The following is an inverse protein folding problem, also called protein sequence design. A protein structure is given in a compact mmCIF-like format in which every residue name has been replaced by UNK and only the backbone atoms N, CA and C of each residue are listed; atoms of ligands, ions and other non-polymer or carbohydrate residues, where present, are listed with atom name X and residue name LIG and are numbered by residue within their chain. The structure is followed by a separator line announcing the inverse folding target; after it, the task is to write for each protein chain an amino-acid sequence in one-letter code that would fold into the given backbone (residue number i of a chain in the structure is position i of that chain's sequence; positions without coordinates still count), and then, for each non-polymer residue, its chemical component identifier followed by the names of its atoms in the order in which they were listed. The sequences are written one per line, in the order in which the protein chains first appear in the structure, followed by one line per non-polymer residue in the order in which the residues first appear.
data_IF_446664461876
#
_entry.id   IF_446664461876
#
_cell.length_a   1.000
_cell.length_b   1.000
_cell.length_c   1.000
_cell.angle_alpha   90.00
_cell.angle_beta   90.00
_cell.angle_gamma   90.00
#
_symmetry.space_group_name_H-M   'P 1'
#
loop_
_entity.id
_entity.type
_entity.pdbx_description
1 polymer ?
#
# COMPACT_ATOMS: atom_id res chain seq x y z
N UNK A 1 12.19 -14.51 -69.14
CA UNK A 1 12.16 -13.45 -67.77
C UNK A 1 12.67 -13.82 -66.39
N UNK A 2 13.56 -12.80 -65.99
CA UNK A 2 14.12 -13.73 -64.72
C UNK A 2 13.39 -12.98 -63.39
N UNK A 3 13.66 -14.19 -62.46
CA UNK A 3 13.38 -13.56 -61.24
C UNK A 3 13.33 -12.70 -60.45
N UNK A 4 13.06 -11.79 -59.52
CA UNK A 4 13.04 -11.21 -58.38
C UNK A 4 14.14 -11.46 -57.59
N UNK A 5 15.00 -10.66 -56.76
CA UNK A 5 15.09 -11.45 -55.38
C UNK A 5 14.85 -10.85 -54.01
N UNK A 6 14.54 -11.14 -53.20
CA UNK A 6 13.90 -10.76 -51.92
C UNK A 6 14.93 -9.42 -50.97
N UNK A 7 14.34 -8.44 -50.42
CA UNK A 7 14.95 -7.67 -50.12
C UNK A 7 15.09 -8.81 -48.21
N UNK A 8 16.31 -8.26 -47.89
CA UNK A 8 17.33 -8.77 -46.66
C UNK A 8 16.94 -7.51 -45.77
N UNK A 9 16.71 -7.79 -44.37
CA UNK A 9 16.40 -7.11 -43.03
C UNK A 9 17.55 -6.67 -42.50
N UNK A 10 18.02 -5.53 -42.62
CA UNK A 10 19.22 -5.22 -42.13
C UNK A 10 19.08 -5.29 -40.47
N UNK A 11 19.81 -6.19 -40.16
CA UNK A 11 20.10 -6.29 -38.53
C UNK A 11 20.93 -5.22 -38.16
N UNK A 12 20.87 -4.60 -36.67
CA UNK A 12 22.03 -3.61 -36.82
C UNK A 12 23.18 -4.20 -36.17
N UNK A 13 24.56 -3.58 -36.75
CA UNK A 13 25.72 -4.82 -36.88
C UNK A 13 26.31 -4.33 -35.58
N UNK A 14 26.72 -5.75 -35.22
CA UNK A 14 27.27 -5.65 -33.52
C UNK A 14 28.47 -4.70 -33.24
N UNK A 15 28.84 -4.40 -34.24
CA UNK A 15 29.87 -2.99 -34.21
C UNK A 15 29.14 -1.03 -33.93
N UNK A 16 28.26 -1.40 -33.94
CA UNK A 16 27.38 -0.04 -33.80
C UNK A 16 27.03 -0.70 -32.15
N UNK A 17 26.37 -1.37 -32.08
CA UNK A 17 26.31 -1.74 -30.37
C UNK A 17 27.26 -1.21 -29.74
N UNK A 18 28.25 -1.72 -30.01
CA UNK A 18 29.35 -2.03 -29.29
C UNK A 18 30.05 -0.55 -29.48
N UNK A 19 30.08 0.79 -30.13
CA UNK A 19 30.68 1.94 -30.33
C UNK A 19 29.41 2.56 -29.34
N UNK A 20 27.76 2.57 -29.29
CA UNK A 20 26.68 2.82 -28.26
C UNK A 20 27.27 2.55 -26.74
N UNK A 21 27.63 1.21 -26.79
CA UNK A 21 27.76 1.06 -25.18
C UNK A 21 29.00 1.63 -25.19
N UNK A 22 30.63 1.86 -25.51
CA UNK A 22 31.70 2.50 -25.30
C UNK A 22 31.97 4.24 -24.75
N UNK A 23 30.60 5.03 -25.73
CA UNK A 23 30.20 6.23 -25.70
C UNK A 23 29.64 6.21 -24.72
N UNK A 24 28.56 5.53 -24.18
CA UNK A 24 27.71 5.89 -22.77
C UNK A 24 28.21 5.47 -21.54
N UNK A 25 29.39 4.64 -21.74
CA UNK A 25 30.85 4.36 -20.89
C UNK A 25 31.91 5.54 -20.45
N UNK A 26 32.09 5.99 -21.61
CA UNK A 26 32.89 7.06 -21.62
C UNK A 26 32.65 8.16 -20.39
N UNK A 27 30.89 8.36 -21.02
CA UNK A 27 30.40 9.42 -20.78
C UNK A 27 30.27 9.37 -18.84
N UNK A 28 30.00 8.65 -18.68
CA UNK A 28 29.97 8.26 -17.20
C UNK A 28 31.33 8.28 -16.33
N UNK A 29 32.30 8.20 -17.21
CA UNK A 29 34.39 8.08 -16.84
C UNK A 29 33.87 9.30 -16.57
N UNK A 30 33.35 9.99 -17.70
CA UNK A 30 33.77 12.27 -17.32
C UNK A 30 33.00 12.46 -16.71
N UNK A 31 31.77 11.71 -16.27
CA UNK A 31 30.94 12.46 -15.03
C UNK A 31 31.82 12.35 -14.07
N UNK A 32 32.44 11.38 -13.74
CA UNK A 32 32.81 10.59 -12.25
C UNK A 32 34.14 10.43 -12.07
N UNK A 33 34.94 11.55 -12.75
CA UNK A 33 36.28 11.83 -12.88
C UNK A 33 36.86 13.61 -12.65
N UNK A 34 35.81 14.43 -12.44
CA UNK A 34 36.09 15.83 -13.15
C UNK A 34 35.70 16.89 -12.26
N UNK A 35 36.04 16.91 -11.11
CA UNK A 35 36.01 18.25 -10.41
C UNK A 35 36.90 18.34 -9.17
N UNK A 36 38.07 18.65 -8.82
CA UNK A 36 39.32 19.45 -8.18
C UNK A 36 39.90 20.42 -8.71
N UNK A 37 39.66 22.05 -8.19
CA UNK A 37 40.33 22.93 -8.09
C UNK A 37 41.17 22.97 -7.07
N UNK A 38 42.65 22.58 -7.13
CA UNK A 38 43.76 22.81 -6.85
C UNK A 38 43.96 24.54 -7.33
N UNK A 39 44.27 25.19 -6.38
CA UNK A 39 45.07 26.56 -6.59
C UNK A 39 46.43 26.88 -5.22
N UNK A 40 47.83 27.12 -5.46
CA UNK A 40 48.36 27.69 -4.62
C UNK A 40 48.22 28.79 -3.92
N UNK A 41 48.40 29.52 -2.60
CA UNK A 41 50.01 29.35 -2.25
C UNK A 41 50.61 30.75 -2.77
N UNK A 42 51.25 31.54 -2.16
CA UNK A 42 51.66 31.94 -0.58
C UNK A 42 51.88 33.66 -0.33
N UNK A 43 52.16 33.89 0.86
CA UNK A 43 52.94 33.43 1.96
C UNK A 43 52.53 33.84 3.57
N UNK A 44 53.84 33.50 4.57
CA UNK A 44 54.34 33.68 5.70
C UNK A 44 53.47 34.54 6.32
N UNK A 45 52.97 34.71 7.79
CA UNK A 45 52.54 35.77 9.06
C UNK A 45 52.25 35.45 9.89
N UNK A 46 53.72 34.80 11.10
CA UNK A 46 54.07 34.75 12.38
C UNK A 46 54.79 36.12 12.47
N UNK A 47 54.61 36.83 14.07
CA UNK A 47 54.67 36.10 15.01
C UNK A 47 53.23 36.78 15.50
N UNK A 48 52.45 36.68 17.32
CA UNK A 48 53.18 36.40 18.37
C UNK A 48 52.31 36.64 19.35
N UNK A 49 52.54 35.21 20.53
CA UNK A 49 51.59 34.49 21.33
C UNK A 49 51.38 36.06 22.35
N UNK A 50 50.59 35.69 22.81
CA UNK A 50 50.05 36.88 24.21
C UNK A 50 48.69 36.31 24.67
N UNK A 51 48.89 36.08 26.36
CA UNK A 51 48.07 36.17 27.49
C UNK A 51 46.75 35.50 27.18
N UNK A 52 47.19 34.26 27.56
CA UNK A 52 45.92 33.76 28.66
C UNK A 52 45.66 33.80 29.82
N UNK A 53 44.64 34.16 30.07
CA UNK A 53 43.84 35.09 31.07
C UNK A 53 43.83 33.72 32.27
N UNK A 54 44.21 33.00 33.10
CA UNK A 54 43.97 32.37 34.23
C UNK A 54 42.26 32.29 34.91
N UNK A 55 41.44 30.82 34.78
CA UNK A 55 40.51 30.88 34.85
C UNK A 55 40.59 30.27 36.43
N UNK A 56 40.18 31.03 37.34
CA UNK A 56 39.67 30.95 38.62
C UNK A 56 39.19 29.52 39.10
N UNK A 57 39.27 28.79 39.90
CA UNK A 57 38.77 28.08 40.22
C UNK A 57 38.22 28.18 41.53
N UNK A 58 36.86 28.53 40.75
CA UNK A 58 35.78 29.46 42.23
C UNK A 58 34.99 28.37 42.77
N UNK A 59 35.64 27.32 44.23
CA UNK A 59 34.83 26.16 44.32
C UNK A 59 33.18 26.77 45.07
N UNK A 60 32.53 27.05 44.47
CA UNK A 60 31.26 27.38 45.03
C UNK A 60 30.52 25.53 45.26
N UNK A 61 30.16 26.35 47.13
CA UNK A 61 29.39 25.01 47.92
C UNK A 61 28.60 24.57 47.22
N UNK A 62 27.94 22.88 47.57
CA UNK A 62 27.04 22.79 46.98
C UNK A 62 25.50 23.38 48.02
N UNK A 63 24.05 23.70 47.46
CA UNK A 63 23.72 23.65 48.41
C UNK A 63 23.26 22.72 48.84
N UNK A 64 22.48 22.27 50.34
CA UNK A 64 21.94 20.84 50.60
C UNK A 64 20.40 20.64 50.76
N UNK A 65 20.39 19.26 49.91
CA UNK A 65 19.02 19.00 49.76
C UNK A 65 18.35 19.34 50.98
N UNK A 66 16.96 20.46 50.87
CA UNK A 66 16.17 20.11 52.10
C UNK A 66 14.94 18.61 52.22
N UNK A 67 14.92 18.21 53.45
CA UNK A 67 14.30 16.90 53.17
C UNK A 67 12.63 16.87 52.91
N UNK A 68 12.07 16.09 51.95
CA UNK A 68 10.79 15.76 51.23
C UNK A 68 10.20 15.62 53.12
N UNK A 69 9.07 15.64 53.09
CA UNK A 69 7.98 15.21 53.96
C UNK A 69 7.58 13.63 53.67
N UNK A 70 7.10 12.96 54.57
CA UNK A 70 6.78 11.64 54.40
C UNK A 70 5.25 11.78 53.83
N UNK A 71 5.53 10.06 53.36
CA UNK A 71 4.34 9.99 52.22
C UNK A 71 3.13 9.93 53.32
N UNK A 72 2.13 10.39 53.29
CA UNK A 72 0.29 10.96 53.55
C UNK A 72 -0.16 9.81 52.29
N UNK A 73 -1.03 8.74 52.85
CA UNK A 73 -1.26 7.39 52.12
C UNK A 73 -2.88 8.21 51.54
N UNK A 74 -2.69 8.39 50.13
CA UNK A 74 -4.37 8.59 49.58
C UNK A 74 -5.04 7.56 50.12
N UNK A 75 -6.38 7.49 50.33
CA UNK A 75 -7.67 6.96 50.48
C UNK A 75 -8.10 5.98 48.96
N UNK A 76 -8.23 5.14 48.98
CA UNK A 76 -8.64 4.21 47.66
C UNK A 76 -10.25 4.60 47.37
N UNK A 77 -10.27 5.21 46.14
CA UNK A 77 -11.50 6.08 45.58
C UNK A 77 -12.32 4.47 45.21
N UNK A 78 -13.69 4.40 45.60
CA UNK A 78 -14.53 3.55 44.86
C UNK A 78 -14.78 3.53 43.77
N UNK A 79 -14.99 2.01 43.46
CA UNK A 79 -15.27 1.87 42.11
C UNK A 79 -16.95 2.15 41.57
N UNK A 80 -17.64 2.90 41.26
CA UNK A 80 -18.63 3.45 41.05
C UNK A 80 -19.18 2.06 39.59
N UNK A 81 -19.56 1.46 39.75
CA UNK A 81 -20.54 0.38 38.99
C UNK A 81 -21.94 1.23 38.41
N UNK A 82 -21.76 1.89 37.16
CA UNK A 82 -23.10 2.59 36.74
C UNK A 82 -23.97 1.77 36.12
N UNK A 83 -25.17 0.64 36.98
CA UNK A 83 -26.06 0.30 35.83
C UNK A 83 -26.61 0.89 35.46
N UNK A 84 -27.16 1.35 34.01
CA UNK A 84 -27.95 1.62 33.81
C UNK A 84 -29.49 1.52 33.49
N UNK A 85 -30.44 1.52 33.77
CA UNK A 85 -31.81 1.34 34.01
C UNK A 85 -32.10 1.41 32.07
N UNK A 86 -32.34 0.44 31.44
CA UNK A 86 -33.54 0.63 30.55
C UNK A 86 -34.79 0.64 30.75
N UNK A 87 -35.53 1.87 30.42
CA UNK A 87 -37.02 2.32 30.45
C UNK A 87 -37.47 0.93 29.44
N UNK A 88 -38.29 0.39 30.51
CA UNK A 88 -39.28 -0.25 29.90
C UNK A 88 -40.34 0.37 28.76
N UNK A 89 -40.42 -0.24 27.65
CA UNK A 89 -41.82 0.36 26.96
C UNK A 89 -43.06 0.58 28.05
N UNK A 90 -43.06 2.10 27.06
CA UNK A 90 -44.97 2.46 27.12
C UNK A 90 -45.58 2.12 25.94
N UNK A 91 -46.90 0.80 26.50
CA UNK A 91 -47.25 0.16 25.55
C UNK A 91 -48.57 0.39 24.78
N UNK A 92 -48.28 1.20 23.28
CA UNK A 92 -49.44 1.89 22.60
C UNK A 92 -50.53 0.33 22.06
N UNK A 93 -51.70 1.09 22.29
CA UNK A 93 -52.97 -0.35 22.54
C UNK A 93 -53.23 -0.02 20.77
N UNK A 94 -54.28 -1.26 20.38
CA UNK A 94 -54.10 -1.37 19.08
C UNK A 94 -55.34 -0.43 18.36
N UNK A 95 -55.63 0.31 17.47
CA UNK A 95 -57.12 0.53 17.23
C UNK A 95 -56.92 2.16 15.91
N UNK A 96 -56.31 1.64 14.62
CA UNK A 96 -56.60 2.34 13.48
C UNK A 96 -56.15 1.70 12.45
N UNK A 97 -57.29 1.30 11.34
CA UNK A 97 -57.05 0.61 9.96
C UNK A 97 -57.27 2.43 8.93
N UNK A 98 -56.00 2.17 8.16
CA UNK A 98 -55.88 2.78 7.09
C UNK A 98 -57.38 2.32 6.01
N UNK A 99 -58.00 3.23 5.27
CA UNK A 99 -58.61 3.06 3.94
C UNK A 99 -58.00 2.16 2.85
N UNK A 100 -59.43 1.33 1.81
CA UNK A 100 -58.55 0.71 1.15
C UNK A 100 -57.84 1.37 0.31
N UNK A 101 -56.95 0.70 -0.38
CA UNK A 101 -55.83 1.32 -1.73
C UNK A 101 -57.47 1.54 -2.88
N UNK A 102 -56.80 2.48 -3.53
CA UNK A 102 -57.47 2.45 -5.18
C UNK A 102 -56.81 1.58 -5.93
N UNK A 103 -57.25 0.91 -6.64
CA UNK A 103 -56.98 -0.49 -7.86
C UNK A 103 -55.89 0.74 -9.05
N UNK A 104 -54.82 0.44 -9.49
CA UNK A 104 -54.24 1.00 -10.78
C UNK A 104 -55.49 0.60 -11.95
N UNK A 105 -55.22 1.26 -12.32
CA UNK A 105 -56.03 1.07 -14.10
C UNK A 105 -54.74 1.03 -15.30
N UNK A 106 -55.39 -0.25 -15.83
CA UNK A 106 -54.32 -1.20 -16.61
C UNK A 106 -53.61 0.10 -17.49
N UNK A 107 -52.25 0.36 -17.70
CA UNK A 107 -52.25 1.38 -18.53
C UNK A 107 -51.80 0.14 -19.98
N UNK A 108 -51.82 0.92 -21.02
CA UNK A 108 -51.69 0.70 -22.27
C UNK A 108 -49.90 0.22 -22.80
N UNK A 109 -50.00 -1.22 -23.42
CA UNK A 109 -48.49 -1.43 -23.69
C UNK A 109 -47.45 -0.95 -24.51
N UNK A 110 -46.60 -0.06 -24.24
CA UNK A 110 -45.84 0.52 -25.11
C UNK A 110 -44.93 -0.01 -26.29
N UNK A 111 -44.98 0.36 -27.69
CA UNK A 111 -44.56 -0.95 -28.49
C UNK A 111 -42.68 -0.64 -27.98
N UNK A 112 -42.27 -1.64 -29.20
CA UNK A 112 -40.43 -1.62 -28.42
C UNK A 112 -39.88 -0.61 -29.74
N UNK A 113 -38.74 0.01 -28.72
CA UNK A 113 -37.87 0.75 -29.53
C UNK A 113 -37.59 0.54 -30.81
N UNK A 114 -37.95 1.39 -32.14
CA UNK A 114 -36.89 0.88 -32.84
C UNK A 114 -35.59 1.62 -32.78
N UNK A 115 -34.63 0.42 -33.55
CA UNK A 115 -33.08 0.42 -33.60
C UNK A 115 -32.83 1.72 -34.40
N UNK A 116 -31.68 2.20 -34.07
CA UNK A 116 -31.05 3.30 -34.61
C UNK A 116 -29.95 2.66 -35.85
N UNK A 117 -30.23 3.09 -37.27
CA UNK A 117 -29.15 2.49 -38.52
C UNK A 117 -27.84 2.88 -37.43
N UNK A 118 -26.75 2.17 -38.01
CA UNK A 118 -25.29 3.03 -37.99
C UNK A 118 -25.45 4.11 -38.65
N UNK A 119 -24.49 5.54 -38.93
CA UNK A 119 -24.48 6.02 -39.80
C UNK A 119 -23.61 5.66 -40.61
N UNK A 120 -23.45 5.28 -42.08
CA UNK A 120 -23.31 4.93 -43.28
C UNK A 120 -21.99 6.34 -43.15
N UNK A 121 -20.31 5.82 -43.96
CA UNK A 121 -19.71 6.60 -44.35
C UNK A 121 -20.02 6.84 -45.76
N UNK A 122 -20.64 7.67 -46.32
CA UNK A 122 -21.16 8.42 -47.67
C UNK A 122 -19.57 9.20 -47.80
N UNK A 123 -18.75 9.38 -48.96
CA UNK A 123 -17.65 10.08 -49.67
C UNK A 123 -17.84 10.07 -50.99
N UNK A 124 -17.82 11.72 -51.17
CA UNK A 124 -17.49 12.09 -52.67
C UNK A 124 -16.76 13.33 -52.37
N UNK A 125 -15.46 14.38 -52.56
CA UNK A 125 -15.16 14.17 -54.37
C UNK A 125 -15.95 15.37 -54.57
N UNK A 126 -15.61 16.48 -55.59
CA UNK A 126 -13.71 16.45 -55.66
C UNK A 126 -13.19 18.09 -55.23
N UNK A 127 -11.66 18.44 -55.67
CA UNK A 127 -11.32 18.91 -57.04
C UNK A 127 -9.60 18.58 -57.05
N UNK A 128 -9.31 18.46 -58.17
CA UNK A 128 -7.67 18.47 -58.66
C UNK A 128 -6.98 19.73 -57.72
N UNK A 129 -5.62 18.90 -57.51
CA UNK A 129 -4.55 18.89 -58.90
C UNK A 129 -3.42 17.71 -58.49
N UNK A 130 -2.94 16.77 -59.35
CA UNK A 130 -1.74 16.15 -59.70
C UNK A 130 -1.15 16.43 -61.02
N UNK A 131 0.38 15.93 -61.26
CA UNK A 131 0.40 14.45 -61.75
C UNK A 131 1.60 13.91 -61.04
N UNK A 132 1.61 12.65 -61.25
CA UNK A 132 2.62 11.82 -61.95
C UNK A 132 3.58 11.31 -61.06
N UNK A 133 4.45 10.34 -61.13
CA UNK A 133 4.50 9.21 -61.92
C UNK A 133 4.83 7.70 -61.07
N UNK A 134 3.77 6.32 -61.16
CA UNK A 134 4.41 5.16 -61.50
C UNK A 134 5.56 4.09 -61.00
N UNK A 135 5.34 2.96 -60.78
CA UNK A 135 4.12 2.17 -60.70
C UNK A 135 4.40 0.91 -59.80
N UNK A 136 2.94 0.34 -59.38
CA UNK A 136 2.60 -1.33 -59.61
C UNK A 136 4.04 -2.33 -59.73
N UNK A 137 3.62 -3.75 -58.97
CA UNK A 137 2.62 -4.46 -58.93
C UNK A 137 2.80 -4.90 -57.71
N UNK A 138 2.17 -6.42 -57.82
CA UNK A 138 1.38 -7.09 -58.19
C UNK A 138 0.37 -7.92 -57.20
N UNK A 139 -0.61 -8.77 -56.94
CA UNK A 139 -1.50 -9.17 -56.81
C UNK A 139 -1.40 -10.82 -56.93
N UNK A 140 -1.84 -11.74 -55.35
CA UNK A 140 -2.72 -13.17 -55.46
C UNK A 140 -2.97 -13.59 -54.26
N UNK A 141 -4.07 -14.29 -53.85
CA UNK A 141 -4.68 -15.07 -53.24
C UNK A 141 -4.97 -16.69 -53.56
N UNK A 142 -4.31 -17.37 -52.84
CA UNK A 142 -5.03 -19.03 -53.30
C UNK A 142 -5.14 -19.79 -51.81
N UNK A 143 -6.30 -20.71 -52.20
CA UNK A 143 -6.48 -21.73 -51.33
C UNK A 143 -6.18 -23.03 -50.42
N UNK A 144 -6.25 -23.31 -49.27
CA UNK A 144 -6.38 -25.09 -49.19
C UNK A 144 -5.91 -25.77 -49.97
N UNK A 145 -5.16 -26.63 -49.20
CA UNK A 145 -5.04 -28.71 -49.48
C UNK A 145 -4.52 -29.16 -48.20
N UNK A 146 -5.06 -30.67 -48.05
CA UNK A 146 -4.61 -31.23 -47.09
C UNK A 146 -4.43 -32.90 -47.45
N UNK A 147 -3.92 -33.43 -47.44
CA UNK A 147 -3.75 -34.77 -47.58
C UNK A 147 -2.47 -35.44 -47.10
N UNK A 148 -2.47 -35.87 -46.03
CA UNK A 148 -2.26 -37.59 -44.93
C UNK A 148 -0.54 -38.47 -45.99
N UNK A 149 -0.25 -38.85 -45.35
CA UNK A 149 0.75 -40.00 -45.34
C UNK A 149 1.95 -39.90 -46.00
N UNK A 150 2.99 -40.45 -45.57
CA UNK A 150 3.48 -40.83 -44.08
C UNK A 150 4.69 -42.01 -44.22
N UNK A 151 5.27 -42.05 -42.86
CA UNK A 151 6.31 -43.13 -42.37
C UNK A 151 7.21 -42.80 -41.20
N UNK A 152 7.53 -43.82 -40.60
CA UNK A 152 8.02 -43.78 -39.56
C UNK A 152 9.32 -45.42 -39.74
N UNK A 153 9.96 -45.25 -38.40
CA UNK A 153 9.75 -46.45 -37.28
C UNK A 153 10.74 -45.43 -35.89
N UNK A 154 9.30 -45.92 -34.66
CA UNK A 154 10.21 -46.05 -33.37
C UNK A 154 11.34 -45.66 -33.38
N UNK A 155 11.78 -45.59 -31.69
CA UNK A 155 13.08 -45.95 -30.80
C UNK A 155 11.87 -45.80 -29.00
N UNK A 156 12.29 -46.30 -28.38
CA UNK A 156 11.49 -46.70 -27.14
C UNK A 156 12.68 -46.98 -25.95
N UNK A 157 12.18 -45.92 -24.73
CA UNK A 157 13.52 -45.94 -23.70
C UNK A 157 13.31 -47.12 -23.12
N UNK A 158 14.13 -48.12 -22.38
CA UNK A 158 14.45 -49.47 -21.98
C UNK A 158 14.03 -48.65 -20.03
N UNK A 159 13.46 -49.91 -19.37
CA UNK A 159 13.57 -49.35 -18.23
C UNK A 159 13.69 -50.99 -17.20
N UNK A 160 14.07 -50.71 -16.45
CA UNK A 160 14.42 -52.41 -14.95
C UNK A 160 15.56 -51.80 -13.77
N UNK A 161 14.55 -52.26 -12.74
CA UNK A 161 15.65 -52.70 -11.39
C UNK A 161 17.24 -52.68 -11.35
N UNK A 162 17.35 -52.22 -10.06
CA UNK A 162 17.55 -52.54 -8.78
C UNK A 162 18.52 -53.70 -8.45
N UNK A 163 19.38 -54.30 -8.23
CA UNK A 163 19.57 -55.28 -7.48
C UNK A 163 20.78 -55.16 -6.37
N UNK A 164 21.20 -55.46 -5.06
CA UNK A 164 22.44 -55.31 -4.21
C UNK A 164 23.42 -56.43 -4.38
N UNK A 165 24.06 -57.01 -3.66
CA UNK A 165 24.59 -56.90 -2.13
C UNK A 165 25.89 -56.25 -1.68
N UNK A 166 25.77 -55.87 -0.41
CA UNK A 166 26.75 -56.92 0.39
C UNK A 166 28.44 -55.88 0.60
N UNK A 167 28.59 -54.71 1.81
CA UNK A 167 30.06 -55.20 2.58
C UNK A 167 29.65 -54.51 4.03
N UNK A 168 30.33 -55.12 4.82
CA UNK A 168 30.23 -54.14 6.49
C UNK A 168 31.54 -54.22 6.92
N UNK A 169 31.93 -53.58 8.22
CA UNK A 169 31.61 -53.86 9.11
C UNK A 169 30.83 -52.67 10.33
N UNK A 170 30.31 -52.67 11.02
CA UNK A 170 30.59 -52.46 12.44
C UNK A 170 31.19 -51.47 12.95
N UNK A 171 31.00 -50.85 14.22
CA UNK A 171 30.41 -51.54 15.55
C UNK A 171 29.52 -50.87 16.22
N UNK A 172 28.86 -51.44 17.09
CA UNK A 172 27.90 -51.60 18.43
C UNK A 172 27.67 -50.15 18.77
N UNK A 173 26.21 -50.29 18.81
CA UNK A 173 25.61 -49.65 20.36
C UNK A 173 23.82 -49.28 20.39
N UNK A 174 23.33 -49.99 21.09
CA UNK A 174 22.16 -49.89 21.29
C UNK A 174 20.96 -49.19 22.19
N UNK A 175 19.94 -48.64 21.56
CA UNK A 175 19.48 -46.94 22.27
C UNK A 175 18.48 -48.02 23.77
N UNK A 176 18.50 -47.22 24.91
CA UNK A 176 18.03 -47.86 26.26
C UNK A 176 16.91 -46.72 26.16
N UNK A 177 15.25 -46.88 26.54
CA UNK A 177 14.03 -46.78 26.52
C UNK A 177 13.74 -45.36 27.70
N UNK A 178 13.51 -44.28 27.74
CA UNK A 178 12.38 -43.66 28.75
C UNK A 178 12.81 -43.46 30.20
N UNK A 179 12.87 -41.98 30.28
CA UNK A 179 11.58 -41.97 30.74
C UNK A 179 11.13 -39.90 29.96
N UNK A 180 10.02 -40.03 30.18
CA UNK A 180 9.64 -38.66 29.73
C UNK A 180 9.52 -37.53 30.82
N UNK A 181 9.77 -35.83 30.34
CA UNK A 181 9.59 -35.06 30.85
C UNK A 181 7.91 -34.53 31.19
N UNK A 182 7.85 -34.25 31.97
CA UNK A 182 6.19 -33.89 32.68
C UNK A 182 5.34 -33.07 31.90
N UNK A 183 4.05 -33.55 32.53
CA UNK A 183 3.42 -32.50 32.09
C UNK A 183 3.39 -31.10 32.38
N UNK A 184 2.71 -30.29 31.15
CA UNK A 184 2.75 -28.45 31.49
C UNK A 184 1.51 -28.26 30.82
N UNK A 185 0.63 -27.92 31.61
CA UNK A 185 -0.94 -27.77 31.21
C UNK A 185 -0.78 -25.58 30.86
N UNK A 186 -0.90 -25.73 29.33
CA UNK A 186 -0.97 -24.69 28.84
C UNK A 186 -2.20 -24.06 28.96
N UNK A 187 -2.21 -23.10 29.39
CA UNK A 187 -3.86 -22.21 29.60
C UNK A 187 -4.24 -22.15 28.45
N UNK A 188 -5.82 -22.43 28.47
CA UNK A 188 -6.32 -22.76 27.49
C UNK A 188 -6.78 -21.30 26.77
N UNK A 189 -6.50 -21.34 25.42
CA UNK A 189 -6.17 -20.07 24.41
C UNK A 189 -7.66 -20.04 24.23
N UNK A 190 -8.27 -18.86 24.25
CA UNK A 190 -10.15 -19.03 24.42
C UNK A 190 -10.41 -18.83 22.74
N UNK A 191 -11.28 -19.78 22.80
CA UNK A 191 -11.42 -20.03 20.95
C UNK A 191 -11.97 -18.47 20.37
N UNK A 192 -11.84 -18.81 19.20
CA UNK A 192 -12.11 -17.26 18.56
C UNK A 192 -13.75 -17.46 17.96
N UNK A 193 -14.28 -16.76 18.88
CA UNK A 193 -15.75 -16.88 18.86
C UNK A 193 -16.40 -15.58 18.94
N UNK A 194 -16.52 -14.76 18.08
CA UNK A 194 -17.99 -13.73 17.94
C UNK A 194 -17.59 -12.98 16.59
N UNK A 195 -18.62 -13.75 15.73
CA UNK A 195 -18.47 -13.17 14.34
C UNK A 195 -20.24 -13.05 14.06
N UNK A 196 -20.87 -11.80 13.92
CA UNK A 196 -22.62 -11.95 13.64
C UNK A 196 -23.53 -11.84 14.79
N UNK A 197 -23.50 -10.90 15.14
CA UNK A 197 -24.20 -9.83 15.73
C UNK A 197 -24.31 -8.54 15.86
N UNK A 198 -24.61 -7.38 15.56
CA UNK A 198 -25.17 -6.72 15.37
C UNK A 198 -24.28 -5.20 16.50
N UNK A 199 -23.15 -5.70 16.30
CA UNK A 199 -22.49 -4.90 16.75
C UNK A 199 -22.14 -3.54 15.77
N UNK A 200 -22.64 -2.11 16.55
CA UNK A 200 -22.45 -0.80 15.30
C UNK A 200 -21.06 -0.38 15.57
N UNK A 201 -20.69 -0.23 14.11
CA UNK A 201 -18.99 -0.04 14.11
C UNK A 201 -18.84 1.62 14.83
N UNK A 202 -17.60 1.78 15.10
CA UNK A 202 -17.32 3.10 15.84
C UNK A 202 -17.48 4.33 14.54
N UNK A 203 -18.21 5.22 15.35
CA UNK A 203 -18.11 6.56 14.51
C UNK A 203 -17.38 7.18 13.82
N UNK A 204 -16.43 7.99 12.57
CA UNK A 204 -15.42 8.36 12.57
C UNK A 204 -15.84 9.99 11.73
N UNK A 205 -14.96 10.67 12.06
CA UNK A 205 -15.06 12.01 11.88
C UNK A 205 -13.80 12.50 11.03
N UNK A 206 -13.92 12.33 9.68
CA UNK A 206 -13.15 12.68 8.88
C UNK A 206 -12.82 13.44 8.22
N UNK A 207 -11.46 13.90 8.13
CA UNK A 207 -10.48 15.23 7.62
C UNK A 207 -11.41 16.24 6.88
N UNK A 208 -11.41 17.06 6.59
CA UNK A 208 -11.88 17.93 5.55
C UNK A 208 -11.00 17.70 4.27
N UNK A 209 -11.41 17.80 3.31
CA UNK A 209 -10.44 18.19 1.88
C UNK A 209 -9.30 18.65 1.91
N UNK A 210 -8.44 18.05 1.34
CA UNK A 210 -6.80 18.25 1.67
C UNK A 210 -5.97 17.99 0.82
N UNK A 211 -4.80 18.26 0.82
CA UNK A 211 -3.27 17.95 -0.04
C UNK A 211 -2.37 17.96 1.16
N UNK A 212 -1.76 16.67 1.24
CA UNK A 212 -0.43 16.41 2.31
C UNK A 212 0.56 16.64 1.01
N UNK A 213 1.35 17.43 1.32
CA UNK A 213 2.58 16.71 0.70
C UNK A 213 3.73 16.63 1.35
N UNK A 214 4.98 15.47 0.86
CA UNK A 214 5.82 14.88 1.49
C UNK A 214 7.07 14.92 1.01
N UNK A 215 8.07 14.87 2.03
CA UNK A 215 9.53 14.48 1.37
C UNK A 215 9.54 13.22 1.84
N UNK A 216 9.75 12.12 0.85
CA UNK A 216 10.31 10.58 1.25
C UNK A 216 11.49 10.68 0.82
N UNK A 217 11.84 9.63 1.92
CA UNK A 217 13.17 8.79 2.24
C UNK A 217 12.98 7.28 1.83
N UNK A 218 14.35 6.39 1.12
CA UNK A 218 13.56 5.42 1.53
C UNK A 218 15.35 4.40 1.44
N UNK A 219 15.19 2.89 1.30
CA UNK A 219 15.77 2.01 1.17
C UNK A 219 16.09 1.37 -0.03
N UNK A 220 16.56 0.76 -1.16
CA UNK A 220 15.72 -0.63 -2.16
C UNK A 220 17.06 -1.50 -2.45
N UNK A 221 16.93 -2.43 -2.16
CA UNK A 221 18.11 -3.62 -1.99
C UNK A 221 19.58 -2.78 -1.23
N UNK A 222 19.28 -1.64 -0.38
CA UNK A 222 20.47 -1.31 0.44
C UNK A 222 20.84 -0.06 -0.40
N UNK A 223 20.48 0.49 -1.24
CA UNK A 223 20.31 1.43 -2.74
C UNK A 223 19.39 2.71 -1.49
N UNK A 224 19.90 4.03 -1.11
CA UNK A 224 19.10 5.05 -0.50
C UNK A 224 18.60 5.59 -1.85
N UNK A 225 17.35 6.38 -1.92
CA UNK A 225 16.62 7.19 -2.94
C UNK A 225 16.04 8.09 -2.20
N UNK A 226 15.66 9.47 -2.60
CA UNK A 226 14.72 10.62 -2.51
C UNK A 226 13.57 10.15 -3.19
N UNK A 227 12.51 10.81 -2.92
CA UNK A 227 11.65 11.55 -3.47
C UNK A 227 10.62 12.03 -2.78
N UNK A 228 9.33 12.59 -3.76
CA UNK A 228 8.48 13.76 -3.05
C UNK A 228 6.64 12.79 -3.53
N UNK A 229 6.31 12.89 -1.82
CA UNK A 229 4.98 12.13 -2.05
C UNK A 229 3.78 13.29 -2.35
N UNK A 230 2.57 13.14 -2.18
CA UNK A 230 1.71 14.05 -2.19
C UNK A 230 0.40 13.20 -2.46
N UNK A 231 -0.59 13.44 -0.64
CA UNK A 231 -1.84 12.93 -0.70
C UNK A 231 -2.85 13.37 -1.01
N UNK A 232 -3.39 13.21 -2.14
CA UNK A 232 -4.80 14.49 -2.58
C UNK A 232 -5.96 13.51 -1.79
N UNK A 233 -7.01 13.91 -0.75
CA UNK A 233 -7.94 13.67 -0.13
C UNK A 233 -9.44 14.84 -0.27
N UNK A 234 -9.98 13.74 -0.81
CA UNK A 234 -11.42 14.93 -0.68
C UNK A 234 -12.53 13.85 -0.72
N UNK A 235 -13.85 14.50 -0.03
CA UNK A 235 -14.83 13.72 0.11
C UNK A 235 -16.34 15.18 0.03
N UNK A 236 -17.17 14.20 -0.74
CA UNK A 236 -18.22 15.34 -1.14
C UNK A 236 -19.46 14.47 -1.79
N UNK A 237 -20.72 14.79 -1.07
CA UNK A 237 -21.81 14.08 -1.72
C UNK A 237 -21.93 12.98 -1.71
N UNK A 238 -21.68 12.53 -0.36
CA UNK A 238 -21.35 10.80 0.41
C UNK A 238 -20.87 10.15 -0.41
N UNK A 239 -19.49 10.61 -0.94
CA UNK A 239 -18.20 10.03 -1.75
C UNK A 239 -16.67 10.56 -1.25
N UNK A 240 -15.70 9.93 -1.64
CA UNK A 240 -14.69 10.31 -1.14
C UNK A 240 -13.56 9.54 -2.43
N UNK A 241 -12.58 10.45 -2.63
CA UNK A 241 -11.68 9.75 -2.90
C UNK A 241 -10.17 10.68 -2.49
N UNK A 242 -8.67 9.41 -2.65
CA UNK A 242 -7.89 9.52 -2.13
C UNK A 242 -7.17 9.19 -2.81
N UNK A 243 -5.98 10.17 -3.24
CA UNK A 243 -4.71 9.83 -4.35
C UNK A 243 -3.41 10.34 -3.55
N UNK A 244 -2.30 9.39 -3.53
CA UNK A 244 -1.22 9.18 -3.27
C UNK A 244 -0.32 9.47 -4.32
N UNK A 245 0.45 10.07 -5.04
CA UNK A 245 1.40 9.84 -5.78
C UNK A 245 2.82 10.21 -5.52
N UNK A 246 3.55 9.18 -5.63
CA UNK A 246 4.97 9.37 -5.24
C UNK A 246 6.00 9.57 -6.68
N UNK A 247 6.89 10.11 -6.82
CA UNK A 247 7.70 10.64 -7.85
C UNK A 247 8.53 10.94 -6.94
N UNK A 248 9.52 9.60 -8.40
CA UNK A 248 11.04 9.29 -7.71
C UNK A 248 12.16 10.05 -9.19
N UNK A 249 12.99 10.75 -8.60
CA UNK A 249 14.11 11.35 -9.94
C UNK A 249 14.32 10.21 -10.82
N UNK A 250 14.37 10.49 -12.05
CA UNK A 250 14.93 9.53 -13.67
C UNK A 250 14.11 8.19 -13.45
N UNK A 251 13.43 7.89 -12.23
CA UNK A 251 12.69 6.25 -11.85
C UNK A 251 11.22 6.42 -12.09
N UNK A 252 10.91 7.60 -12.37
CA UNK A 252 9.12 7.63 -13.08
C UNK A 252 8.46 7.34 -11.76
N UNK A 253 7.15 7.34 -11.34
CA UNK A 253 5.99 7.41 -10.52
C UNK A 253 5.12 5.99 -9.93
N UNK A 254 5.30 6.45 -8.78
CA UNK A 254 3.84 5.30 -8.54
C UNK A 254 2.42 6.03 -7.98
N UNK A 255 1.27 6.15 -8.19
CA UNK A 255 0.01 5.93 -8.08
C UNK A 255 -0.64 5.04 -7.06
N UNK A 256 -1.34 5.26 -6.49
CA UNK A 256 -2.34 4.71 -5.52
C UNK A 256 -3.36 5.92 -5.06
N UNK A 257 -4.53 4.41 -5.75
CA UNK A 257 -5.80 5.63 -5.30
C UNK A 257 -7.24 4.81 -5.05
N UNK A 258 -7.47 5.70 -4.30
CA UNK A 258 -8.89 4.60 -3.89
C UNK A 258 -10.54 5.67 -3.22
N UNK A 259 -11.30 4.99 -3.93
CA UNK A 259 -12.44 5.72 -4.19
C UNK A 259 -13.53 4.85 -3.39
N UNK A 260 -14.79 5.59 -2.45
CA UNK A 260 -15.64 4.84 -2.58
C UNK A 260 -16.58 5.62 -1.58
N UNK A 261 -17.59 5.03 -0.90
CA UNK A 261 -18.98 6.06 0.23
C UNK A 261 -17.90 6.45 1.30
N UNK A 262 -18.81 7.67 1.87
CA UNK A 262 -18.62 7.76 3.32
C UNK A 262 -20.44 7.42 4.19
N UNK A 263 -19.79 6.70 4.95
CA UNK A 263 -20.59 6.23 6.17
C UNK A 263 -20.39 7.02 7.57
N UNK A 264 -21.53 6.94 8.22
CA UNK A 264 -21.17 7.33 9.78
C UNK A 264 -20.09 6.26 10.78
N UNK A 265 -19.53 5.39 9.79
CA UNK A 265 -18.40 4.52 10.72
C UNK A 265 -16.87 4.82 9.98
N UNK A 266 -17.27 5.95 9.04
CA UNK A 266 -16.30 6.44 8.03
C UNK A 266 -16.31 6.19 6.69
N UNK A 267 -15.06 5.85 6.16
CA UNK A 267 -15.06 5.25 4.96
C UNK A 267 -15.25 3.94 4.49
N UNK A 268 -16.24 4.15 3.00
CA UNK A 268 -16.19 2.47 2.55
C UNK A 268 -15.96 2.32 1.12
N UNK A 269 -14.72 1.63 1.14
CA UNK A 269 -14.29 1.54 -0.32
C UNK A 269 -15.28 0.95 -0.96
N UNK A 270 -14.73 1.22 -2.72
CA UNK A 270 -16.03 0.32 -3.80
C UNK A 270 -14.17 0.39 -4.59
N UNK A 271 -13.75 0.75 -4.75
CA UNK A 271 -12.33 0.63 -5.74
C UNK A 271 -11.13 1.18 -4.91
N UNK A 272 -10.08 0.37 -5.18
CA UNK A 272 -8.49 0.50 -4.83
C UNK A 272 -7.66 0.30 -5.70
N UNK A 273 -6.84 1.17 -6.71
CA UNK A 273 -5.66 0.69 -7.13
C UNK A 273 -4.33 1.32 -7.01
N UNK A 274 -2.94 0.55 -7.92
CA UNK A 274 -1.94 0.88 -7.71
C UNK A 274 -1.27 0.53 -8.98
N UNK A 275 -0.69 1.80 -9.65
CA UNK A 275 -0.25 2.03 -10.54
C UNK A 275 1.44 2.47 -10.65
N UNK A 276 2.17 1.88 -11.56
CA UNK A 276 3.46 2.10 -11.77
C UNK A 276 3.74 2.19 -13.07
N UNK A 277 4.32 1.00 -13.76
CA UNK A 277 4.45 0.54 -15.01
C UNK A 277 2.93 -0.18 -16.10
N UNK A 278 2.53 -0.86 -14.90
CA UNK A 278 0.90 -0.83 -15.02
C UNK A 278 -0.09 -0.77 -14.18
N UNK A 279 -1.22 -0.90 -14.14
CA UNK A 279 -2.18 -1.30 -12.89
C UNK A 279 -2.64 -2.42 -11.98
N UNK A 280 -2.51 -2.29 -10.81
CA UNK A 280 -3.60 -3.64 -10.61
C UNK A 280 -4.71 -2.75 -9.52
N UNK A 281 -5.54 -3.71 -9.70
CA UNK A 281 -6.82 -2.68 -8.77
C UNK A 281 -7.08 -3.93 -7.89
N UNK A 282 -7.88 -3.88 -6.64
CA UNK A 282 -9.15 -4.28 -6.21
C UNK A 282 -10.49 -3.96 -6.29
N UNK A 283 -11.47 -4.27 -5.81
CA UNK A 283 -13.04 -3.79 -5.97
C UNK A 283 -13.52 -4.46 -5.30
N UNK A 284 -14.11 -3.63 -4.38
CA UNK A 284 -15.07 -4.60 -2.89
C UNK A 284 -16.84 -4.58 -3.53
N UNK A 285 -17.44 -5.47 -3.76
CA UNK A 285 -18.39 -5.81 -4.17
C UNK A 285 -19.33 -6.27 -3.07
N UNK A 286 -19.91 -4.93 -1.93
CA UNK A 286 -20.37 -4.89 -0.85
C UNK A 286 -21.87 -5.59 -1.25
N UNK A 287 -22.47 -6.11 -2.35
CA UNK A 287 -23.53 -6.44 -2.83
C UNK A 287 -23.58 -8.29 -2.66
N UNK A 288 -22.43 -8.38 -3.03
CA UNK A 288 -21.96 -9.98 -3.13
C UNK A 288 -21.09 -10.23 -2.10
N UNK A 289 -20.32 -9.23 -1.05
CA UNK A 289 -19.28 -9.63 0.08
C UNK A 289 -18.27 -9.99 -0.43
N UNK A 290 -17.09 -9.38 -1.52
CA UNK A 290 -16.28 -10.47 -1.46
C UNK A 290 -15.32 -8.87 -2.41
N UNK A 291 -14.13 -9.33 -2.58
CA UNK A 291 -12.96 -8.17 -2.70
C UNK A 291 -12.03 -8.96 -4.40
N UNK A 292 -12.39 -8.32 -5.66
CA UNK A 292 -11.85 -8.87 -6.59
C UNK A 292 -10.98 -8.07 -7.47
N UNK A 293 -9.22 -9.11 -7.91
CA UNK A 293 -8.27 -8.25 -8.00
C UNK A 293 -8.42 -8.23 -9.40
N UNK A 294 -8.19 -8.03 -10.16
CA UNK A 294 -7.76 -7.09 -11.89
C UNK A 294 -7.10 -8.03 -11.92
N UNK A 295 -5.96 -8.71 -11.32
CA UNK A 295 -4.67 -9.97 -11.69
C UNK A 295 -5.23 -11.17 -11.74
N UNK A 296 -6.89 -11.04 -11.49
CA UNK A 296 -7.37 -12.74 -11.41
C UNK A 296 -6.38 -13.21 -10.31
N UNK A 297 -6.31 -12.79 -9.25
CA UNK A 297 -5.94 -13.52 -8.22
C UNK A 297 -7.40 -14.29 -7.55
N UNK A 298 -7.29 -15.50 -6.39
CA UNK A 298 -8.53 -15.38 -5.83
C UNK A 298 -9.23 -14.24 -4.95
N UNK A 299 -10.81 -14.61 -5.44
CA UNK A 299 -11.19 -13.59 -4.63
C UNK A 299 -11.15 -13.50 -3.11
N UNK A 300 -11.25 -12.20 -2.43
CA UNK A 300 -11.16 -12.67 -1.04
C UNK A 300 -12.68 -12.46 -0.14
N UNK A 301 -13.11 -13.09 1.15
CA UNK A 301 -14.48 -12.61 1.70
C UNK A 301 -14.19 -11.34 1.96
N UNK A 302 -15.22 -9.97 1.41
CA UNK A 302 -14.77 -8.68 2.54
C UNK A 302 -15.37 -8.64 3.93
N UNK A 303 -15.06 -8.17 4.72
CA UNK A 303 -15.28 -8.00 6.04
C UNK A 303 -16.29 -6.87 6.03
N UNK A 304 -17.00 -6.68 7.20
CA UNK A 304 -17.76 -5.18 7.95
C UNK A 304 -16.02 -4.29 8.20
N UNK A 305 -16.27 -3.57 7.49
CA UNK A 305 -15.13 -2.07 7.84
C UNK A 305 -14.25 -2.21 7.02
N UNK A 306 -13.97 -3.36 6.11
CA UNK A 306 -12.90 -3.54 5.22
C UNK A 306 -11.92 -2.21 4.49
N UNK A 307 -10.64 -2.20 4.78
CA UNK A 307 -10.43 -1.08 3.59
C UNK A 307 -9.04 -1.39 2.98
N UNK A 308 -8.62 -0.46 1.91
CA UNK A 308 -7.98 -0.71 1.09
C UNK A 308 -6.54 0.03 1.81
N UNK A 309 -5.39 -0.69 1.28
CA UNK A 309 -3.90 0.29 1.47
C UNK A 309 -3.59 1.95 1.81
N UNK A 310 -4.68 2.51 1.13
CA UNK A 310 -4.68 4.05 1.64
C UNK A 310 -5.89 4.22 2.00
N UNK A 311 -7.04 4.14 1.88
CA UNK A 311 -8.03 4.44 2.61
C UNK A 311 -8.10 3.88 4.00
N UNK A 312 -7.24 3.27 4.27
CA UNK A 312 -6.71 3.21 5.68
C UNK A 312 -6.02 4.35 6.49
N UNK A 313 -5.27 5.12 6.14
CA UNK A 313 -5.00 6.65 6.85
C UNK A 313 -6.22 6.77 7.10
N UNK A 314 -6.99 7.17 6.34
CA UNK A 314 -8.03 8.40 6.65
C UNK A 314 -8.95 7.57 7.39
N UNK A 315 -9.52 6.13 7.24
CA UNK A 315 -10.03 5.98 8.45
C UNK A 315 -9.65 5.65 9.78
N UNK A 316 -8.58 5.34 9.63
CA UNK A 316 -7.33 5.27 10.83
C UNK A 316 -7.76 7.08 11.66
N UNK A 317 -7.28 7.87 11.09
CA UNK A 317 -7.48 9.28 11.21
C UNK A 317 -9.01 9.59 11.98
N UNK A 318 -9.94 9.34 10.80
CA UNK A 318 -11.76 9.42 11.29
C UNK A 318 -11.63 9.14 12.74
N UNK A 319 -11.16 7.72 12.87
CA UNK A 319 -11.78 7.25 14.33
C UNK A 319 -11.19 7.60 15.08
N UNK A 320 -9.64 7.88 14.77
CA UNK A 320 -9.41 8.85 16.69
C UNK A 320 -9.88 10.32 16.38
N UNK A 321 -10.35 11.03 15.35
CA UNK A 321 -10.50 12.15 15.17
C UNK A 321 -12.14 11.99 16.00
N UNK A 322 -12.69 10.56 16.04
CA UNK A 322 -14.14 11.10 16.46
C UNK A 322 -14.44 10.90 17.85
N UNK A 323 -13.54 10.06 18.68
CA UNK A 323 -13.55 9.39 19.98
C UNK A 323 -11.32 9.39 20.47
N UNK A 324 -10.93 10.76 20.73
CA UNK A 324 -9.77 10.09 20.95
C UNK A 324 -9.47 9.21 22.65
N UNK A 325 -10.34 9.35 22.84
CA UNK A 325 -10.26 8.69 24.66
C UNK A 325 -10.66 7.11 24.38
N UNK A 326 -11.56 6.76 23.29
CA UNK A 326 -11.54 5.07 22.75
C UNK A 326 -10.65 4.72 22.39
N UNK A 327 -9.45 5.35 21.95
CA UNK A 327 -7.58 5.41 21.67
C UNK A 327 -6.69 5.06 22.33
N UNK A 328 -6.49 4.41 23.36
CA UNK A 328 -5.83 5.13 24.32
C UNK A 328 -4.37 4.43 23.79
N UNK A 329 -3.11 4.58 24.74
CA UNK A 329 -1.76 3.81 24.46
C UNK A 329 -2.07 2.35 24.98
N UNK A 330 -1.48 1.29 24.19
CA UNK A 330 -1.28 -0.22 24.03
C UNK A 330 -2.71 -0.75 23.66
N UNK A 331 -4.13 0.33 22.93
CA UNK A 331 -5.18 -0.34 22.27
C UNK A 331 -4.68 -0.65 20.89
N UNK A 332 -5.76 -1.84 20.48
CA UNK A 332 -5.55 -2.51 19.14
C UNK A 332 -6.47 -2.39 18.38
N UNK A 333 -6.55 -1.72 17.63
CA UNK A 333 -7.42 -1.13 15.96
C UNK A 333 -7.44 -2.37 15.23
N UNK A 334 -8.19 -3.38 14.61
CA UNK A 334 -7.93 -4.39 13.76
C UNK A 334 -9.09 -4.10 12.82
N UNK A 335 -8.73 -4.50 11.53
CA UNK A 335 -9.84 -4.11 10.65
C UNK A 335 -8.73 -5.02 9.32
N UNK A 336 -9.80 -5.66 7.99
CA UNK A 336 -9.24 -5.75 7.49
C UNK A 336 -8.82 -5.12 6.51
N UNK A 337 -7.77 -4.97 5.47
CA UNK A 337 -6.89 -4.24 4.76
C UNK A 337 -6.54 -5.14 2.94
N UNK A 338 -7.21 -4.44 2.16
CA UNK A 338 -7.18 -4.87 1.07
C UNK A 338 -5.94 -4.42 0.35
N UNK A 339 -4.66 -5.26 -0.26
CA UNK A 339 -3.89 -4.62 -1.46
C UNK A 339 -4.70 -4.71 -2.77
N UNK A 340 -3.09 -4.20 -3.76
CA UNK A 340 -4.06 -5.09 -5.23
C UNK A 340 -4.13 -6.69 -5.48
N UNK A 341 -3.71 -7.23 -4.70
CA UNK A 341 -3.62 -8.42 -4.97
C UNK A 341 -4.16 -9.59 -3.34
N UNK A 342 -4.53 -9.28 -2.39
CA UNK A 342 -4.30 -9.39 -1.14
C UNK A 342 -5.53 -8.81 -0.08
N UNK A 343 -5.77 -9.25 0.67
CA UNK A 343 -6.74 -8.88 1.59
C UNK A 343 -6.92 -9.63 3.28
N UNK A 344 -6.81 -9.00 4.16
CA UNK A 344 -5.50 -9.72 5.49
C UNK A 344 -6.05 -8.71 6.45
N UNK A 345 -6.66 -9.40 8.36
CA UNK A 345 -6.73 -8.85 8.68
C UNK A 345 -5.21 -7.93 9.34
N UNK A 346 -4.80 -7.03 9.69
CA UNK A 346 -4.27 -6.20 9.92
C UNK A 346 -4.83 -5.36 11.42
N UNK A 347 -3.70 -5.60 12.39
CA UNK A 347 -4.05 -4.85 13.39
C UNK A 347 -3.17 -4.23 14.13
N UNK A 348 -3.00 -2.76 14.46
CA UNK A 348 -2.63 -1.56 14.61
C UNK A 348 -2.81 -0.89 16.36
N UNK A 349 -1.54 -1.30 16.50
CA UNK A 349 -1.50 -1.01 18.46
C UNK A 349 -1.34 0.79 18.25
N UNK A 350 -2.18 1.39 18.77
CA UNK A 350 -1.82 2.94 19.19
C UNK A 350 -0.38 2.80 20.80
N UNK A 351 0.21 3.55 20.31
CA UNK A 351 1.41 4.30 20.83
C UNK A 351 0.90 5.41 21.73
N UNK A 352 2.01 5.53 22.37
CA UNK A 352 1.76 7.18 22.52
C UNK A 352 1.91 8.30 21.80
N UNK A 353 1.85 9.89 22.43
CA UNK A 353 2.33 10.55 21.50
C UNK A 353 3.49 11.44 21.55
N UNK A 354 4.17 10.85 20.36
CA UNK A 354 5.88 11.78 20.19
C UNK A 354 5.70 13.14 19.19
N UNK A 355 7.13 13.41 20.08
CA UNK A 355 7.11 14.99 19.24
C UNK A 355 7.89 14.67 18.06
N UNK A 356 7.59 14.72 16.96
CA UNK A 356 7.81 14.63 15.51
C UNK A 356 9.03 16.18 15.63
N UNK A 357 10.08 16.19 14.70
CA UNK A 357 10.46 17.05 14.14
C UNK A 357 10.61 17.13 12.89
N UNK A 358 9.73 17.35 11.96
CA UNK A 358 9.38 17.21 10.36
C UNK A 358 9.68 18.24 9.68
N UNK A 359 9.76 18.25 8.77
CA UNK A 359 10.27 19.34 7.43
C UNK A 359 9.31 20.56 7.56
N UNK A 360 7.60 19.89 7.77
CA UNK A 360 6.57 20.84 7.99
C UNK A 360 6.59 21.86 9.51
N UNK A 361 7.60 21.27 10.34
CA UNK A 361 7.78 21.90 11.92
C UNK A 361 7.83 20.33 12.58
N UNK A 362 7.42 21.23 13.90
CA UNK A 362 7.59 20.38 15.00
C UNK A 362 5.80 19.88 15.28
N UNK A 363 5.69 19.09 15.77
CA UNK A 363 4.12 18.37 15.58
C UNK A 363 4.43 17.18 16.93
N UNK A 364 3.21 17.20 17.84
CA UNK A 364 2.99 16.34 18.88
C UNK A 364 1.93 14.82 17.02
N UNK A 365 2.17 14.04 18.12
CA UNK A 365 1.54 12.95 16.80
C UNK A 365 1.42 11.51 17.33
N UNK A 366 0.14 10.94 17.60
CA UNK A 366 0.10 9.52 18.17
C UNK A 366 0.49 8.95 17.32
N UNK A 367 1.02 7.74 17.47
CA UNK A 367 1.74 6.83 16.76
C UNK A 367 1.18 5.98 17.10
N UNK A 368 0.51 5.25 15.64
CA UNK A 368 -0.01 3.68 15.26
C UNK A 368 0.93 2.49 14.25
N UNK A 369 1.36 1.51 15.49
CA UNK A 369 1.82 0.04 14.45
C UNK A 369 1.25 -0.95 14.30
N UNK A 370 1.64 -1.45 12.75
CA UNK A 370 1.45 -2.72 12.61
C UNK A 370 2.64 -3.40 12.93
N UNK A 371 2.90 -4.38 13.56
CA UNK A 371 4.47 -5.44 13.83
C UNK A 371 3.64 -6.39 12.99
N UNK A 372 4.73 -7.03 12.10
CA UNK A 372 5.10 -8.24 11.86
C UNK A 372 4.35 -9.34 12.64
N UNK A 373 4.17 -10.42 11.86
CA UNK A 373 3.55 -11.55 12.59
C UNK A 373 3.53 -12.92 11.86
N UNK A 374 4.37 -13.01 10.25
CA UNK A 374 4.48 -13.68 9.38
C UNK A 374 5.89 -13.40 8.98
N UNK A 375 6.73 -13.90 8.55
CA UNK A 375 8.00 -13.87 7.67
C UNK A 375 8.04 -12.60 7.00
N UNK A 376 7.26 -12.21 5.66
CA UNK A 376 6.81 -11.75 5.14
C UNK A 376 5.88 -10.43 5.44
N UNK A 377 5.73 -10.17 6.17
CA UNK A 377 4.70 -9.23 6.50
C UNK A 377 6.16 -7.96 6.91
N UNK A 378 5.02 -6.80 5.93
CA UNK A 378 5.74 -5.52 6.50
C UNK A 378 5.40 -4.74 7.34
N UNK A 379 6.50 -4.39 8.24
CA UNK A 379 6.16 -3.24 9.69
C UNK A 379 5.64 -1.72 9.22
N UNK A 380 4.50 -1.65 9.74
CA UNK A 380 3.84 0.26 9.27
C UNK A 380 4.12 0.77 10.55
N UNK A 381 4.41 1.93 10.64
CA UNK A 381 4.56 2.90 11.70
C UNK A 381 4.01 3.91 11.23
N UNK A 382 2.72 5.04 11.72
CA UNK A 382 1.67 5.59 10.88
C UNK A 382 1.51 6.56 12.31
N UNK A 383 2.06 7.72 11.75
CA UNK A 383 1.98 9.10 12.70
C UNK A 383 0.85 10.30 12.65
N UNK A 384 -0.06 10.23 13.24
CA UNK A 384 -1.54 11.35 13.13
C UNK A 384 -1.34 12.26 13.85
N UNK A 385 -1.85 13.20 14.12
CA UNK A 385 -1.36 14.46 14.48
C UNK A 385 -3.09 15.10 14.88
N UNK A 386 -2.95 15.67 16.39
CA UNK A 386 -4.24 15.78 16.79
C UNK A 386 -4.88 17.03 16.24
N UNK A 387 -3.56 17.79 16.12
CA UNK A 387 -3.96 19.60 15.60
C UNK A 387 -4.20 19.74 14.08
N UNK A 388 -4.08 18.77 13.58
CA UNK A 388 -4.80 18.59 12.03
C UNK A 388 -5.87 17.23 11.74
N UNK A 389 -6.51 17.20 12.67
CA UNK A 389 -7.87 16.19 12.74
C UNK A 389 -7.20 14.73 12.61
N UNK A 390 -6.03 14.57 13.22
CA UNK A 390 -5.55 13.06 13.10
C UNK A 390 -4.73 12.60 11.94
N UNK A 391 -4.53 13.94 11.08
CA UNK A 391 -4.27 13.54 9.52
C UNK A 391 -2.81 12.78 9.69
N UNK A 392 -1.99 12.27 9.04
CA UNK A 392 -1.05 11.14 8.37
C UNK A 392 -0.13 12.16 8.23
N UNK A 393 0.69 12.70 9.30
CA UNK A 393 2.06 13.23 9.41
C UNK A 393 3.50 12.94 9.18
N UNK A 394 3.27 11.52 9.37
CA UNK A 394 4.49 10.59 9.30
C UNK A 394 4.00 9.06 8.13
N UNK A 395 4.18 8.46 7.56
CA UNK A 395 4.08 7.18 7.44
C UNK A 395 5.42 6.40 7.00
N UNK A 396 5.79 5.89 7.62
CA UNK A 396 7.25 4.52 7.44
C UNK A 396 6.39 3.54 7.16
N UNK A 397 6.99 2.72 6.94
CA UNK A 397 6.72 1.17 5.83
C UNK A 397 8.42 0.37 5.86
N UNK A 398 8.64 -0.93 6.57
CA UNK A 398 9.69 -1.75 6.19
C UNK A 398 9.06 -3.31 5.47
N UNK A 399 10.02 -3.52 4.84
CA UNK A 399 9.25 -4.62 4.02
C UNK A 399 10.60 -5.84 4.83
N UNK A 400 10.25 -7.06 4.79
CA UNK A 400 10.57 -7.99 4.75
C UNK A 400 12.16 -8.40 4.51
N UNK A 401 12.31 -7.84 3.45
CA UNK A 401 13.68 -7.26 3.04
C UNK A 401 14.70 -6.41 3.14
N UNK A 402 14.23 -5.76 4.11
CA UNK A 402 14.95 -4.54 4.61
C UNK A 402 14.47 -2.95 3.85
N UNK A 403 13.74 -3.50 2.62
CA UNK A 403 13.61 -1.96 1.92
C UNK A 403 12.50 -1.68 2.74
N UNK A 404 13.00 0.16 2.48
CA UNK A 404 11.95 0.77 3.06
C UNK A 404 11.54 1.97 2.94
N UNK A 405 10.44 2.77 3.10
CA UNK A 405 10.07 4.24 2.51
C UNK A 405 9.73 4.91 3.52
N UNK A 406 9.93 6.02 4.50
CA UNK A 406 9.69 6.62 5.36
C UNK A 406 8.93 8.42 4.76
N UNK A 407 7.98 8.32 5.04
CA UNK A 407 7.16 9.51 4.20
C UNK A 407 6.51 10.74 5.26
N UNK A 408 7.60 12.10 5.36
CA UNK A 408 7.12 12.71 6.13
C UNK A 408 6.82 14.08 5.97
N UNK A 409 6.06 14.97 6.63
CA UNK A 409 5.05 15.93 6.31
C UNK A 409 6.39 17.26 5.48
N UNK A 410 5.67 17.67 4.19
CA UNK A 410 6.56 18.64 3.85
C UNK A 410 6.38 20.18 4.70
N UNK A 411 4.78 20.56 4.76
CA UNK A 411 4.45 21.08 5.09
C UNK A 411 3.26 21.48 5.43
N UNK A 412 2.58 22.74 5.93
CA UNK A 412 1.03 22.29 6.76
C UNK A 412 -0.12 22.38 5.73
N UNK A 413 -0.48 21.95 5.83
CA UNK A 413 -2.06 21.65 4.91
C UNK A 413 -2.77 22.79 4.72
#
# INVERSE_FOLDING_TARGET
MSPHPPRATATPRWTTLALLGTAVLGLHLLLLGGWTPLVDALPTGTPAALGAPEVRDTTHAAPTPSPSPAAAAAPSAPVSTVRWIVASTATAAPGARPPPAEKPKPAAKSPPPALRPLPQRQADAAVANAPLDETADATQAVRVKESDTGSAPQTEPPKRAEAAPTAVPETDSAPQALPAPADVTAPPVPPEAAVARGESRPPASLPASTQLAYDVTGTIRGLNYSASGTLAWTQADGHYGARMELRLPLLGSRVQTSTGRVEVSGVLPTRFSDQSRSERAAHFDHAQQTIRFSNNRPEATLQPGAQDRLSLFMQLAGLLNAQPAAYPAGQLISLQVAGASDAEIWRFRVGDEETLALPAGILQARRLVREPREPRDSRIDIWLAPTLAYLPVRIRITQDSGDRVDQQLRQMP
#
